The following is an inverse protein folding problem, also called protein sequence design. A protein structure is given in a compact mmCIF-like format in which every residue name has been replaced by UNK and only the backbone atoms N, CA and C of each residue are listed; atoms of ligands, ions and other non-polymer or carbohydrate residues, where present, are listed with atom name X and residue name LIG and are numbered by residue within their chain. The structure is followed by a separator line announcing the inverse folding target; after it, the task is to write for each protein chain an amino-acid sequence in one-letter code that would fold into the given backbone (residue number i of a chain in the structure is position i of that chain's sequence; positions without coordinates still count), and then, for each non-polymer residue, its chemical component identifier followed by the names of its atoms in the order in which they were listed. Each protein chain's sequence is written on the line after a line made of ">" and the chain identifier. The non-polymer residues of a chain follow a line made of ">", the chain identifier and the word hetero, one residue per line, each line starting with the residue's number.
data_IF_372495166407
#
_entry.id   IF_372495166407
#
_cell.length_a   1.000
_cell.length_b   1.000
_cell.length_c   1.000
_cell.angle_alpha   90.00
_cell.angle_beta   90.00
_cell.angle_gamma   90.00
#
_symmetry.space_group_name_H-M   'P 1'
#
loop_
_entity.id
_entity.type
_entity.pdbx_description
1 polymer ?
#
# COMPACT_ATOMS: atom_id res chain seq x y z
N UNK A 1 -14.87 0.07 -11.42
CA UNK A 1 -14.23 -0.72 -10.90
C UNK A 1 -13.70 -1.68 -12.31
N UNK A 2 -12.91 -2.09 -12.27
CA UNK A 2 -12.02 -2.92 -12.92
C UNK A 2 -12.22 -4.39 -12.75
N UNK A 3 -13.16 -4.97 -14.22
CA UNK A 3 -13.42 -6.49 -14.08
C UNK A 3 -11.39 -7.08 -14.33
N UNK A 4 -11.90 -8.49 -13.70
CA UNK A 4 -11.02 -9.33 -14.01
C UNK A 4 -10.68 -9.66 -15.56
N UNK A 5 -11.72 -9.42 -16.58
CA UNK A 5 -11.41 -9.73 -17.43
C UNK A 5 -11.00 -8.65 -18.34
N UNK A 6 -10.68 -7.24 -17.84
CA UNK A 6 -10.18 -6.53 -18.81
C UNK A 6 -8.77 -6.40 -19.06
N UNK A 7 -8.69 -6.07 -20.22
CA UNK A 7 -7.00 -5.77 -20.13
C UNK A 7 -6.97 -4.96 -20.31
N UNK A 8 -5.69 -4.80 -19.42
CA UNK A 8 -5.14 -2.91 -19.45
C UNK A 8 -4.04 -2.99 -18.70
N UNK A 9 -3.15 -2.47 -19.67
CA UNK A 9 -1.35 -2.62 -19.73
C UNK A 9 -1.35 -1.36 -20.03
N UNK A 10 -0.02 -0.44 -18.80
CA UNK A 10 0.24 0.53 -18.49
C UNK A 10 -0.61 1.87 -18.37
N UNK A 11 -1.86 1.67 -18.26
CA UNK A 11 -2.83 2.54 -17.91
C UNK A 11 -3.03 3.30 -16.59
N UNK A 12 -3.33 4.29 -16.41
CA UNK A 12 -3.18 5.77 -15.21
C UNK A 12 -5.06 5.67 -15.21
N UNK A 13 -5.18 4.86 -13.86
CA UNK A 13 -6.98 5.05 -13.63
C UNK A 13 -7.02 6.60 -12.47
N UNK A 14 -7.63 7.27 -12.83
CA UNK A 14 -8.32 8.26 -12.18
C UNK A 14 -9.64 8.16 -11.45
N UNK A 15 -10.00 7.99 -10.12
CA UNK A 15 -11.41 8.15 -9.79
C UNK A 15 -11.72 8.16 -8.50
N UNK A 16 -12.66 9.04 -7.72
CA UNK A 16 -12.89 8.96 -6.35
C UNK A 16 -13.26 7.80 -5.79
N UNK A 17 -13.48 6.67 -6.08
CA UNK A 17 -13.46 4.91 -5.80
C UNK A 17 -12.56 4.30 -7.02
N UNK A 18 -12.23 3.19 -6.58
CA UNK A 18 -11.66 2.19 -7.47
C UNK A 18 -11.49 0.98 -7.09
N UNK A 19 -12.29 -0.37 -7.57
CA UNK A 19 -11.91 -1.05 -7.07
C UNK A 19 -11.88 -2.38 -8.38
N UNK A 20 -10.89 -2.98 -8.14
CA UNK A 20 -9.94 -4.00 -8.87
C UNK A 20 -10.79 -5.59 -8.26
N UNK A 21 -11.53 -6.08 -9.05
CA UNK A 21 -11.87 -7.49 -9.01
C UNK A 21 -10.65 -8.60 -8.81
N UNK A 22 -11.08 -9.82 -8.18
CA UNK A 22 -10.55 -10.48 -7.88
C UNK A 22 -9.70 -11.69 -9.20
N UNK A 23 -8.53 -11.75 -8.70
CA UNK A 23 -7.52 -12.74 -9.99
C UNK A 23 -7.56 -11.38 -11.22
N UNK A 24 -7.76 -10.30 -11.14
CA UNK A 24 -6.94 -9.63 -12.23
C UNK A 24 -5.73 -9.40 -12.35
N UNK A 25 -5.18 -9.32 -13.41
CA UNK A 25 -3.54 -9.23 -13.70
C UNK A 25 -3.51 -8.14 -15.04
N UNK A 26 -2.73 -7.03 -14.45
CA UNK A 26 -2.28 -5.98 -15.50
C UNK A 26 -0.88 -4.94 -14.83
N UNK A 27 -1.16 -4.03 -15.74
CA UNK A 27 0.07 -3.06 -15.55
C UNK A 27 -0.86 -1.58 -15.31
N UNK A 28 -0.93 -1.10 -14.05
CA UNK A 28 -1.93 -0.04 -13.82
C UNK A 28 -1.31 0.96 -12.81
N UNK A 29 -1.21 2.49 -13.07
CA UNK A 29 -1.14 3.62 -12.16
C UNK A 29 -2.32 3.81 -11.66
N UNK A 30 -2.78 3.92 -10.22
CA UNK A 30 -3.85 3.69 -9.66
C UNK A 30 -3.95 5.30 -8.77
N UNK A 31 -4.92 6.01 -9.12
CA UNK A 31 -5.01 7.28 -8.35
C UNK A 31 -6.27 7.78 -7.48
N UNK A 32 -6.92 7.67 -6.56
CA UNK A 32 -8.45 7.82 -5.88
C UNK A 32 -8.14 8.68 -5.16
N UNK A 33 -8.97 9.39 -4.56
CA UNK A 33 -9.33 10.48 -3.76
C UNK A 33 -9.90 10.04 -1.97
N UNK A 34 -10.42 8.67 -2.37
CA UNK A 34 -11.19 8.00 -1.14
C UNK A 34 -10.85 6.52 -0.72
N UNK A 35 -11.22 6.10 -1.48
CA UNK A 35 -10.98 4.43 -1.51
C UNK A 35 -10.82 3.82 -2.92
N UNK A 36 -9.15 3.00 -2.07
CA UNK A 36 -8.66 1.89 -3.54
C UNK A 36 -8.57 0.82 -2.69
N UNK A 37 -9.56 -0.47 -3.36
CA UNK A 37 -9.94 -1.66 -3.00
C UNK A 37 -9.59 -2.53 -4.14
N UNK A 38 -8.40 -3.61 -3.76
CA UNK A 38 -7.53 -4.47 -4.38
C UNK A 38 -7.95 -5.85 -4.41
N UNK A 39 -8.83 -6.44 -4.77
CA UNK A 39 -8.88 -7.83 -5.11
C UNK A 39 -7.89 -8.76 -4.13
N UNK A 40 -8.75 -10.41 -3.92
CA UNK A 40 -7.74 -11.64 -3.83
C UNK A 40 -6.84 -11.63 -5.13
N UNK A 41 -5.66 -12.42 -4.94
CA UNK A 41 -5.14 -13.03 -6.27
C UNK A 41 -5.28 -11.86 -7.25
N UNK A 42 -4.47 -10.90 -6.94
CA UNK A 42 -4.64 -10.11 -8.07
C UNK A 42 -2.96 -10.10 -8.38
N UNK A 43 -2.56 -9.46 -9.69
CA UNK A 43 -1.59 -9.53 -10.39
C UNK A 43 -0.78 -8.17 -10.70
N UNK A 44 -0.69 -7.23 -10.20
CA UNK A 44 -0.31 -5.80 -10.62
C UNK A 44 1.25 -5.55 -10.94
N UNK A 45 1.66 -5.92 -12.01
CA UNK A 45 2.96 -5.65 -12.81
C UNK A 45 3.96 -4.45 -12.33
N UNK A 46 4.87 -4.56 -12.56
CA UNK A 46 5.36 -3.05 -12.74
C UNK A 46 5.45 -2.47 -14.06
N UNK A 47 5.31 -0.94 -13.98
CA UNK A 47 5.62 0.13 -13.21
C UNK A 47 4.14 0.20 -12.39
N UNK A 48 3.34 -0.55 -11.83
CA UNK A 48 2.17 -0.40 -10.74
C UNK A 48 2.36 0.77 -9.85
N UNK A 49 1.10 1.23 -9.45
CA UNK A 49 1.52 2.25 -8.35
C UNK A 49 0.05 2.07 -7.88
N UNK A 50 -0.46 2.82 -6.80
CA UNK A 50 -1.41 2.52 -6.16
C UNK A 50 -1.24 3.91 -5.15
N UNK A 51 -2.22 4.85 -5.18
CA UNK A 51 -2.30 5.77 -4.51
C UNK A 51 -3.84 6.60 -4.00
N UNK A 52 -3.84 7.00 -2.69
CA UNK A 52 -5.00 7.76 -2.23
C UNK A 52 -4.13 8.99 -1.84
N UNK A 53 -4.88 10.27 -2.66
CA UNK A 53 -4.44 11.71 -2.74
C UNK A 53 -5.28 12.44 -1.90
N UNK A 54 -5.07 13.50 -1.86
CA UNK A 54 -6.37 14.61 -1.15
C UNK A 54 -7.72 13.90 -0.89
N UNK A 55 -7.64 13.24 0.56
CA UNK A 55 -8.76 12.48 0.87
C UNK A 55 -9.98 12.96 0.96
N UNK A 56 -11.31 13.42 0.51
CA UNK A 56 -12.47 13.78 0.61
C UNK A 56 -13.43 13.75 1.70
N UNK A 57 -13.25 11.85 1.81
CA UNK A 57 -13.67 11.90 2.83
C UNK A 57 -12.80 11.62 4.44
N UNK A 58 -14.04 11.26 5.21
CA UNK A 58 -13.04 11.31 7.02
C UNK A 58 -12.40 9.87 7.08
N UNK A 59 -12.07 8.77 6.30
CA UNK A 59 -11.84 7.34 6.26
C UNK A 59 -11.44 6.81 5.02
N UNK A 60 -10.12 7.54 4.43
CA UNK A 60 -9.66 7.04 3.09
C UNK A 60 -9.23 6.14 3.64
N UNK A 61 -9.35 4.95 2.51
CA UNK A 61 -8.85 3.57 2.77
C UNK A 61 -7.59 2.75 1.49
N UNK A 62 -7.05 2.37 1.97
CA UNK A 62 -6.10 1.40 0.77
C UNK A 62 -6.47 0.28 1.10
N UNK A 63 -7.03 -0.64 0.97
CA UNK A 63 -7.46 -2.08 0.62
C UNK A 63 -7.00 -3.25 -0.01
N UNK A 64 -5.62 -3.97 0.39
CA UNK A 64 -5.37 -5.01 -0.60
C UNK A 64 -5.37 -6.35 -0.24
N UNK A 65 -6.39 -6.84 -0.67
CA UNK A 65 -6.95 -7.99 -0.44
C UNK A 65 -5.60 -9.46 -0.55
N UNK A 66 -5.86 -10.64 -0.05
CA UNK A 66 -5.32 -11.41 -0.03
C UNK A 66 -4.47 -11.87 -0.50
N UNK A 67 -3.56 -12.76 -1.19
CA UNK A 67 -2.54 -13.62 -2.36
C UNK A 67 -2.38 -12.65 -3.21
N UNK A 68 -2.33 -11.13 -3.31
CA UNK A 68 -1.81 -10.21 -3.90
C UNK A 68 -0.56 -9.93 -4.39
N UNK A 69 0.20 -9.92 -5.53
CA UNK A 69 1.16 -9.39 -5.14
C UNK A 69 1.43 -8.12 -6.39
N UNK A 70 1.96 -7.10 -5.93
CA UNK A 70 2.25 -5.57 -6.24
C UNK A 70 3.96 -5.28 -6.81
N UNK A 71 4.15 -5.19 -7.76
CA UNK A 71 5.27 -4.72 -8.43
C UNK A 71 5.14 -3.28 -8.69
N UNK A 72 5.97 -2.55 -7.65
CA UNK A 72 4.84 -1.01 -7.74
C UNK A 72 5.11 -0.62 -6.36
N UNK A 73 4.62 0.72 -5.98
CA UNK A 73 4.25 1.64 -4.50
C UNK A 73 3.34 1.73 -4.08
N UNK A 74 2.68 1.68 -3.24
CA UNK A 74 1.73 2.39 -2.41
C UNK A 74 1.52 3.75 -1.32
N UNK A 75 0.48 4.07 -1.85
CA UNK A 75 0.83 5.70 -1.22
C UNK A 75 -0.50 6.11 -0.73
N UNK A 76 -0.21 6.21 0.27
CA UNK A 76 -1.72 6.83 1.34
C UNK A 76 -0.94 8.56 1.91
N UNK A 77 -1.36 9.77 0.88
CA UNK A 77 -1.56 10.54 1.40
C UNK A 77 -2.54 11.81 1.89
N UNK A 78 -2.29 11.97 3.08
CA UNK A 78 -3.58 12.48 3.83
C UNK A 78 -2.90 14.03 4.46
N UNK A 79 -3.37 14.69 3.59
CA UNK A 79 -2.90 16.22 3.18
C UNK A 79 -3.44 16.94 4.53
N UNK A 80 -4.06 16.31 5.57
CA UNK A 80 -5.33 17.23 5.99
C UNK A 80 -4.36 17.25 7.87
N UNK A 81 -4.30 18.09 8.38
CA UNK A 81 -4.14 18.42 9.82
C UNK A 81 -5.48 18.38 10.52
N UNK A 82 -6.51 17.65 9.62
CA UNK A 82 -7.42 17.68 10.98
C UNK A 82 -7.75 16.13 11.73
N UNK A 83 -7.51 16.39 12.75
CA UNK A 83 -7.96 15.20 13.66
C UNK A 83 -8.84 14.01 13.76
N UNK A 84 -9.77 14.23 12.62
CA UNK A 84 -10.92 13.62 12.33
C UNK A 84 -10.73 12.56 11.33
N UNK A 85 -9.79 12.99 10.25
CA UNK A 85 -9.46 11.95 9.50
C UNK A 85 -8.63 10.98 9.99
N UNK A 86 -8.69 9.59 9.65
CA UNK A 86 -8.65 8.30 9.78
C UNK A 86 -7.97 7.63 8.31
N UNK A 87 -7.44 8.04 8.31
CA UNK A 87 -6.45 7.05 6.61
C UNK A 87 -5.63 5.63 7.03
N UNK A 88 -5.92 4.88 6.65
CA UNK A 88 -5.58 3.51 6.77
C UNK A 88 -4.92 3.03 5.42
N UNK A 89 -4.07 1.94 5.37
CA UNK A 89 -3.43 1.24 4.66
C UNK A 89 -3.96 -0.39 5.08
N UNK A 90 -4.65 -0.87 4.51
CA UNK A 90 -4.29 -2.75 4.77
C UNK A 90 -3.64 -3.40 3.82
N UNK A 91 -3.15 -4.44 3.78
CA UNK A 91 -2.18 -4.98 3.19
C UNK A 91 -2.67 -6.86 3.58
N UNK A 92 -3.59 -7.84 3.13
CA UNK A 92 -4.07 -8.73 3.47
C UNK A 92 -2.39 -9.91 3.33
N UNK A 93 -3.34 -11.43 4.20
CA UNK A 93 -2.13 -12.10 4.38
C UNK A 93 -2.00 -12.56 2.96
N UNK A 94 -0.75 -13.54 2.89
CA UNK A 94 0.01 -13.98 1.77
C UNK A 94 0.23 -12.84 0.26
N UNK A 95 0.31 -11.87 0.84
CA UNK A 95 0.45 -10.61 -0.31
C UNK A 95 1.81 -10.26 -0.08
N UNK A 96 2.66 -9.65 -1.86
CA UNK A 96 3.70 -9.37 -1.43
C UNK A 96 3.46 -8.07 -2.29
N UNK A 97 4.71 -7.07 -1.71
CA UNK A 97 4.56 -5.72 -2.39
C UNK A 97 5.88 -5.53 -2.24
N UNK A 98 6.72 -5.64 -3.73
CA UNK A 98 8.26 -5.14 -4.37
C UNK A 98 8.37 -3.66 -4.74
N UNK A 99 7.97 -2.99 -3.69
CA UNK A 99 8.01 -1.59 -3.42
C UNK A 99 8.34 -0.61 -2.15
N UNK A 100 7.88 0.52 -2.60
CA UNK A 100 7.41 1.15 -1.31
C UNK A 100 6.26 1.28 -0.76
N UNK A 101 6.13 1.50 0.78
CA UNK A 101 4.65 1.51 1.23
C UNK A 101 4.58 2.84 1.68
N UNK A 102 4.18 4.02 1.59
CA UNK A 102 4.16 5.15 2.12
C UNK A 102 2.55 5.32 2.22
N UNK A 103 2.69 5.39 3.89
CA UNK A 103 1.09 5.63 4.60
C UNK A 103 0.77 6.87 5.81
N UNK A 104 0.38 8.22 5.29
CA UNK A 104 0.16 9.08 6.17
C UNK A 104 -0.57 8.49 7.65
N UNK A 105 -0.62 7.41 7.70
CA UNK A 105 -1.99 6.95 8.68
C UNK A 105 -1.78 5.49 9.52
N UNK A 106 -2.20 5.02 9.72
CA UNK A 106 -2.55 3.67 10.31
C UNK A 106 -2.14 2.56 8.92
N UNK A 107 -1.06 1.61 9.08
CA UNK A 107 -0.65 0.86 8.31
C UNK A 107 -0.91 -0.67 9.05
N UNK A 108 -1.73 -1.91 8.35
CA UNK A 108 -2.19 -2.73 9.07
C UNK A 108 -1.34 -3.91 7.76
N UNK A 109 -0.58 -4.86 8.29
CA UNK A 109 0.25 -5.03 7.60
C UNK A 109 0.65 -6.75 7.81
N UNK A 110 -0.18 -7.48 7.07
CA UNK A 110 0.03 -9.26 7.19
C UNK A 110 0.85 -9.94 6.16
N UNK A 111 1.13 -9.02 5.64
CA UNK A 111 2.02 -9.66 4.56
C UNK A 111 3.79 -9.43 4.25
N UNK A 112 4.09 -9.72 3.35
CA UNK A 112 5.40 -9.50 2.72
C UNK A 112 5.75 -7.62 1.91
N UNK A 113 7.01 -7.13 2.05
CA UNK A 113 7.14 -6.52 1.44
C UNK A 113 8.73 -6.23 1.89
N UNK A 114 9.01 -6.64 0.02
CA UNK A 114 10.42 -6.23 -0.03
C UNK A 114 10.70 -5.09 -0.82
N UNK A 115 11.13 -4.27 0.28
CA UNK A 115 11.55 -2.68 0.01
C UNK A 115 11.20 -1.72 1.21
N UNK A 116 10.67 -0.52 0.98
CA UNK A 116 10.70 -0.02 2.63
C UNK A 116 9.21 0.65 2.87
N UNK A 117 8.99 1.06 4.02
CA UNK A 117 7.90 1.27 4.56
C UNK A 117 8.29 2.61 5.38
N UNK A 118 7.30 3.71 5.44
CA UNK A 118 7.08 4.42 6.18
C UNK A 118 5.14 4.49 6.44
N UNK A 119 4.91 4.77 7.59
CA UNK A 119 3.37 4.94 8.05
C UNK A 119 3.77 5.91 9.48
N UNK A 120 2.94 6.11 9.51
CA UNK A 120 2.46 6.93 11.15
C UNK A 120 2.71 6.01 12.38
N UNK A 121 1.84 5.13 11.86
CA UNK A 121 1.47 3.96 12.90
C UNK A 121 1.09 2.22 12.52
N UNK A 122 1.55 1.50 13.16
CA UNK A 122 1.34 0.04 13.00
C UNK A 122 -0.25 -0.02 13.36
N UNK A 123 -1.06 -1.40 12.87
CA UNK A 123 -2.01 -1.78 13.33
C UNK A 123 -2.73 -2.96 13.11
N UNK A 124 -2.57 -3.63 13.90
CA UNK A 124 -2.95 -6.02 14.13
C UNK A 124 -4.09 -5.67 14.47
N UNK A 125 -5.07 -5.88 13.73
CA UNK A 125 -6.57 -6.78 14.23
C UNK A 125 -6.69 -8.13 14.58
N UNK A 126 -7.10 -8.26 15.45
CA UNK A 126 -7.69 -9.79 15.73
C UNK A 126 -8.86 -9.98 16.24
N UNK A 127 -9.15 -11.21 16.10
CA UNK A 127 -10.80 -11.45 16.44
C UNK A 127 -11.80 -10.92 17.71
N UNK A 128 -10.15 -10.29 18.86
CA UNK A 128 -10.68 -10.14 19.97
C UNK A 128 -10.51 -8.73 20.22
N UNK A 129 -9.66 -8.22 20.06
CA UNK A 129 -9.05 -6.65 20.01
C UNK A 129 -8.10 -6.02 18.65
N UNK A 130 -7.52 -4.79 18.96
CA UNK A 130 -6.98 -4.06 17.86
C UNK A 130 -5.47 -3.53 18.54
N UNK A 131 -4.33 -3.90 18.58
CA UNK A 131 -3.24 -3.79 18.68
C UNK A 131 -2.14 -2.31 17.91
N UNK A 132 -2.27 -1.28 18.56
CA UNK A 132 -1.92 -0.31 17.76
C UNK A 132 -0.05 -0.63 17.97
N UNK A 133 0.68 -0.23 17.06
CA UNK A 133 2.26 -0.59 17.05
C UNK A 133 2.60 -1.64 16.90
N UNK A 134 1.64 -2.51 16.69
CA UNK A 134 2.00 -4.33 16.97
C UNK A 134 1.92 -4.87 15.19
N UNK A 135 2.92 -6.02 14.72
CA UNK A 135 3.06 -6.47 13.74
C UNK A 135 3.07 -8.21 13.88
N UNK A 136 2.07 -8.72 13.53
CA UNK A 136 2.22 -9.86 13.41
C UNK A 136 2.61 -10.71 11.89
N UNK A 137 3.28 -11.76 11.66
CA UNK A 137 3.19 -12.55 10.40
C UNK A 137 3.68 -11.43 9.30
N UNK A 138 3.96 -10.40 9.45
CA UNK A 138 5.15 -9.32 8.78
C UNK A 138 5.99 -9.44 8.23
N UNK A 139 6.48 -9.64 7.36
CA UNK A 139 7.94 -9.99 6.63
C UNK A 139 8.33 -8.67 5.95
N UNK A 140 9.31 -7.65 6.34
CA UNK A 140 9.84 -6.43 5.96
C UNK A 140 11.27 -6.48 5.48
N UNK A 141 11.88 -6.53 4.07
CA UNK A 141 12.76 -6.56 3.93
C UNK A 141 13.20 -5.74 3.16
N UNK A 142 13.94 -4.61 3.43
CA UNK A 142 14.28 -3.77 2.50
C UNK A 142 15.36 -3.74 1.24
N UNK A 143 16.52 -5.11 1.68
CA UNK A 143 17.51 -5.02 0.59
C UNK A 143 17.11 -5.92 -0.26
N UNK A 144 16.19 -6.70 -0.61
CA UNK A 144 15.59 -7.60 -1.46
C UNK A 144 14.89 -6.83 -2.56
N UNK A 145 14.93 -5.49 -2.62
CA UNK A 145 14.61 -4.98 -3.77
C UNK A 145 15.62 -5.01 -5.07
N UNK A 146 15.03 -5.11 -6.43
CA UNK A 146 15.86 -5.46 -7.74
C UNK A 146 17.10 -4.39 -7.56
N UNK A 147 18.27 -4.24 -8.10
CA UNK A 147 18.85 -2.95 -8.41
C UNK A 147 18.41 -1.95 -9.56
N UNK A 148 17.46 -2.86 -10.26
CA UNK A 148 16.79 -1.91 -11.55
C UNK A 148 15.60 -1.06 -10.67
N UNK A 149 15.20 -1.33 -9.86
CA UNK A 149 14.28 -0.88 -9.34
C UNK A 149 14.07 0.90 -8.54
N UNK A 150 13.65 1.68 -9.74
CA UNK A 150 14.14 2.85 -9.89
C UNK A 150 13.49 4.17 -8.55
N UNK A 151 13.14 3.21 -7.53
CA UNK A 151 13.07 4.17 -6.14
C UNK A 151 11.66 4.97 -6.56
N UNK A 152 10.81 5.09 -5.85
CA UNK A 152 9.85 6.49 -5.27
C UNK A 152 10.25 7.82 -5.35
N UNK A 153 10.25 8.73 -5.94
CA UNK A 153 10.48 9.86 -5.97
C UNK A 153 9.95 10.66 -4.48
N UNK A 154 9.07 10.32 -3.95
CA UNK A 154 8.14 10.48 -2.80
C UNK A 154 8.90 10.64 -1.29
N UNK A 155 9.73 9.89 -1.27
CA UNK A 155 10.67 9.85 -0.19
C UNK A 155 12.25 10.99 -0.73
N UNK A 156 11.79 12.21 -0.42
CA UNK A 156 13.05 12.84 -0.63
C UNK A 156 13.74 12.31 0.82
N UNK A 157 15.33 12.10 0.35
CA UNK A 157 16.29 12.32 1.64
C UNK A 157 16.24 12.87 2.90
N UNK A 158 15.40 13.89 3.30
CA UNK A 158 15.27 14.25 4.30
C UNK A 158 15.68 13.40 5.64
N UNK A 159 17.00 13.78 6.19
CA UNK A 159 17.87 13.33 7.26
C UNK A 159 16.88 13.64 8.81
N UNK A 160 16.30 12.63 9.05
CA UNK A 160 15.41 12.77 10.42
C UNK A 160 14.84 11.83 10.64
N UNK A 161 14.76 10.14 10.12
CA UNK A 161 14.28 8.76 10.27
C UNK A 161 14.99 8.14 10.53
N UNK A 162 14.67 7.92 12.18
CA UNK A 162 15.86 6.72 12.57
C UNK A 162 15.62 5.33 11.81
N UNK A 163 16.47 5.15 11.30
CA UNK A 163 16.72 3.70 10.43
C UNK A 163 17.15 2.94 11.60
N UNK A 164 15.79 1.54 11.73
CA UNK A 164 16.12 0.42 12.69
C UNK A 164 16.83 -0.36 11.68
N UNK A 165 18.51 -0.05 12.16
CA UNK A 165 19.65 -0.88 11.96
C UNK A 165 19.27 -2.41 12.62
N UNK A 166 19.39 -3.41 12.29
CA UNK A 166 19.55 -4.75 12.76
C UNK A 166 20.77 -4.89 13.53
N UNK A 167 20.91 -5.04 14.66
CA UNK A 167 22.09 -5.35 15.40
C UNK A 167 22.40 -6.63 15.28
N UNK A 168 23.41 -6.79 14.55
CA UNK A 168 24.35 -8.06 14.01
C UNK A 168 24.65 -8.66 15.78
#
# INVERSE_FOLDING_TARGET
>A
MVRKTAQLDNIILYAPKIEIEDGFTGSLQLFACDTLLVGEKCTLRFPSFIAVMEPTGNRPIIEIKKDTRILGDVVMLSRSESKHIIAECRVGSGTSVSGTIFCEGRLELNGSVSGQIYCKSFLLRTRSSEYENHLLNANIDGRSLSTYYAGSLICKKQGCYKQIETLQ
#
